data_IF_674226161646
#
_entry.id   IF_674226161646
#
_cell.length_a   1.000
_cell.length_b   1.000
_cell.length_c   1.000
_cell.angle_alpha   90.00
_cell.angle_beta   90.00
_cell.angle_gamma   90.00
#
_symmetry.space_group_name_H-M   'P 1'
#
loop_
_entity.id
_entity.type
_entity.pdbx_description
1 polymer ?
#
# COMPACT_ATOMS: atom_id res chain seq x y z
N UNK A 1 -7.27 11.86 2.55
CA UNK A 1 -5.95 11.91 3.58
C UNK A 1 -4.67 11.84 2.45
N UNK A 2 -3.75 12.61 2.54
CA UNK A 2 -2.62 12.15 1.66
C UNK A 2 -1.22 12.48 2.53
N UNK A 3 -0.11 10.88 2.19
CA UNK A 3 1.12 10.58 2.73
C UNK A 3 2.23 10.57 1.61
N UNK A 4 2.88 11.47 1.65
CA UNK A 4 4.35 11.27 0.83
C UNK A 4 5.61 10.31 1.50
N UNK A 5 6.15 9.95 0.98
CA UNK A 5 7.01 9.02 1.08
C UNK A 5 8.33 8.71 0.10
N UNK A 6 9.27 8.35 0.33
CA UNK A 6 10.62 8.41 -0.54
C UNK A 6 9.94 7.92 -2.33
N UNK A 7 9.19 6.92 -2.37
CA UNK A 7 8.56 6.63 -3.52
C UNK A 7 7.32 6.49 -4.02
N UNK A 8 6.99 7.87 -3.61
CA UNK A 8 5.52 8.49 -3.96
C UNK A 8 4.77 8.59 -3.67
N UNK A 9 3.24 9.84 -3.52
CA UNK A 9 2.60 10.08 -2.61
C UNK A 9 1.07 8.70 -2.39
N UNK A 10 0.99 8.12 -1.48
CA UNK A 10 -0.23 7.50 -1.07
C UNK A 10 -1.15 8.49 -0.27
N UNK A 11 -2.56 8.24 -1.30
CA UNK A 11 -3.94 8.73 -1.18
C UNK A 11 -4.82 7.25 0.23
N UNK A 12 -5.27 7.97 0.76
CA UNK A 12 -6.17 6.86 1.84
C UNK A 12 -7.15 7.16 2.20
N UNK A 13 -8.14 6.96 2.40
CA UNK A 13 -9.57 6.88 3.32
C UNK A 13 -9.85 6.45 3.78
N UNK A 14 -11.00 7.66 5.02
CA UNK A 14 -11.40 7.52 6.11
C UNK A 14 -12.75 6.55 6.08
N UNK A 15 -12.72 5.26 6.84
CA UNK A 15 -13.81 4.59 6.79
C UNK A 15 -13.84 4.34 8.22
N UNK A 16 -15.54 3.50 8.43
CA UNK A 16 -15.83 3.02 9.70
C UNK A 16 -15.18 1.44 9.78
N UNK A 17 -15.24 1.40 11.02
CA UNK A 17 -14.87 0.22 11.83
C UNK A 17 -16.12 -0.53 11.49
N UNK A 18 -16.36 -2.13 12.29
CA UNK A 18 -17.43 -2.49 12.67
C UNK A 18 -17.90 -1.79 13.46
N UNK A 19 -17.46 -1.72 14.73
CA UNK A 19 -18.01 -0.92 15.90
C UNK A 19 -18.67 0.82 15.74
N UNK A 20 -18.17 1.05 13.99
CA UNK A 20 -18.81 2.51 14.12
C UNK A 20 -17.16 3.55 14.15
N UNK A 21 -16.39 3.35 14.99
CA UNK A 21 -14.90 4.29 14.94
C UNK A 21 -14.59 4.45 13.46
N UNK A 22 -14.41 5.81 12.86
CA UNK A 22 -13.66 6.55 11.77
C UNK A 22 -12.23 6.46 11.95
N UNK A 23 -11.60 5.35 11.07
CA UNK A 23 -10.57 5.17 10.98
C UNK A 23 -9.67 5.46 9.39
N UNK A 24 -8.54 5.94 9.02
CA UNK A 24 -8.04 6.36 8.05
C UNK A 24 -7.13 4.69 7.73
N UNK A 25 -7.41 4.83 6.75
CA UNK A 25 -7.21 3.54 5.59
C UNK A 25 -5.99 3.95 4.52
N UNK A 26 -4.98 2.82 4.43
CA UNK A 26 -3.96 3.10 2.78
C UNK A 26 -3.94 1.64 2.78
N UNK A 27 -4.66 0.86 1.91
CA UNK A 27 -4.67 -0.01 1.29
C UNK A 27 -4.21 -0.24 -0.47
N UNK A 28 -3.64 -2.03 -0.37
CA UNK A 28 -2.77 -1.85 -1.76
C UNK A 28 -1.50 -0.93 -1.61
N UNK A 29 -0.68 -0.71 -1.24
CA UNK A 29 0.55 0.12 -1.06
C UNK A 29 1.82 -0.79 -1.70
N UNK A 30 2.16 -0.38 -2.63
CA UNK A 30 3.44 -1.57 -3.27
C UNK A 30 4.47 -0.75 -2.75
N UNK A 31 5.09 -2.11 -1.82
CA UNK A 31 6.81 -2.06 -1.16
C UNK A 31 7.04 -2.91 -2.33
N UNK A 32 7.25 -3.47 -2.85
CA UNK A 32 8.22 -4.58 -4.18
C UNK A 32 7.59 -4.67 -5.62
N UNK A 33 8.49 -4.95 -6.89
CA UNK A 33 7.87 -4.71 -7.93
C UNK A 33 7.13 -6.08 -8.10
N UNK A 34 6.17 -6.24 -9.01
CA UNK A 34 5.54 -7.63 -9.00
C UNK A 34 6.90 -8.60 -9.29
N UNK A 35 5.95 -9.75 -8.99
CA UNK A 35 7.26 -11.29 -9.44
C UNK A 35 6.75 -12.04 -10.47
N UNK A 36 6.72 -11.73 -11.61
CA UNK A 36 6.67 -11.72 -12.68
C UNK A 36 7.59 -11.62 -13.66
N UNK A 37 7.57 -13.07 -14.82
CA UNK A 37 8.51 -13.09 -15.86
C UNK A 37 9.77 -13.60 -14.86
N UNK A 38 11.02 -13.37 -15.34
CA UNK A 38 12.36 -13.00 -14.48
C UNK A 38 12.70 -13.36 -13.32
N UNK A 39 11.64 -12.46 -12.62
CA UNK A 39 11.92 -11.67 -11.26
C UNK A 39 10.82 -13.29 -10.44
N UNK A 40 9.67 -14.30 -10.98
CA UNK A 40 9.47 -15.28 -10.56
C UNK A 40 10.53 -16.02 -9.89
N UNK A 41 9.98 -16.71 -8.36
CA UNK A 41 10.90 -17.07 -7.76
C UNK A 41 12.24 -16.28 -7.18
N UNK A 42 12.37 -15.50 -7.43
CA UNK A 42 13.65 -14.57 -7.03
C UNK A 42 13.26 -13.45 -5.76
N UNK A 43 14.34 -13.33 -5.20
CA UNK A 43 14.27 -12.48 -3.68
C UNK A 43 13.43 -11.08 -4.49
N UNK A 44 12.40 -10.30 -3.22
CA UNK A 44 11.85 -9.00 -4.21
C UNK A 44 12.78 -7.82 -4.33
N UNK A 45 12.39 -7.26 -5.48
CA UNK A 45 13.15 -5.81 -5.66
C UNK A 45 12.33 -4.42 -4.82
N UNK A 46 12.58 -3.63 -3.99
CA UNK A 46 11.62 -2.82 -3.76
C UNK A 46 11.16 -1.62 -4.79
#
# INVERSE_FOLDING_TARGET
>A
MSVSMEKGVIVGNTRPTVDGKQVNEFLGIPYAKPPKGDLRFRKPVP
#
